data_IF_693655623154
#
_entry.id   IF_693655623154
#
_cell.length_a   1.000
_cell.length_b   1.000
_cell.length_c   1.000
_cell.angle_alpha   90.00
_cell.angle_beta   90.00
_cell.angle_gamma   90.00
#
_symmetry.space_group_name_H-M   'P 1'
#
loop_
_entity.id
_entity.type
_entity.pdbx_description
1 polymer ?
#
# COMPACT_ATOMS: atom_id res chain seq x y z
N UNK A 1 -3.68 -11.53 18.40
CA UNK A 1 -4.14 -12.54 19.73
C UNK A 1 -5.72 -12.77 19.20
N UNK A 2 -6.44 -11.31 18.82
CA UNK A 2 -7.91 -11.30 18.47
C UNK A 2 -8.34 -11.92 17.53
N UNK A 3 -7.25 -12.42 16.40
CA UNK A 3 -7.50 -12.71 15.47
C UNK A 3 -7.59 -14.76 15.59
N UNK A 4 -7.09 -15.46 16.30
CA UNK A 4 -6.96 -16.62 16.89
C UNK A 4 -8.76 -17.05 17.81
N UNK A 5 -9.04 -15.45 18.11
CA UNK A 5 -10.47 -15.92 19.24
C UNK A 5 -11.64 -16.62 18.20
N UNK A 6 -11.10 -15.26 16.95
CA UNK A 6 -12.62 -15.30 15.69
C UNK A 6 -12.46 -16.85 14.82
N UNK A 7 -11.12 -17.56 14.90
CA UNK A 7 -11.09 -19.00 14.68
C UNK A 7 -11.75 -19.93 15.26
N UNK A 8 -12.65 -19.89 16.37
CA UNK A 8 -12.47 -20.97 17.45
C UNK A 8 -14.09 -21.11 17.52
N UNK A 9 -14.54 -20.14 17.08
CA UNK A 9 -16.70 -20.27 16.31
C UNK A 9 -16.75 -20.57 14.94
N UNK A 10 -17.43 -21.45 15.24
CA UNK A 10 -17.90 -21.95 13.76
C UNK A 10 -18.25 -21.07 12.67
N UNK A 11 -19.31 -20.41 13.50
CA UNK A 11 -19.79 -19.16 12.36
C UNK A 11 -18.96 -18.10 11.41
N UNK A 12 -17.85 -17.88 12.48
CA UNK A 12 -16.68 -16.80 11.80
C UNK A 12 -15.53 -17.68 11.13
N UNK A 13 -15.48 -19.11 10.57
CA UNK A 13 -14.22 -19.20 10.01
C UNK A 13 -14.21 -18.62 9.06
N UNK A 14 -14.49 -18.53 7.82
CA UNK A 14 -14.33 -17.46 6.51
C UNK A 14 -13.44 -16.25 7.28
N UNK A 15 -14.20 -15.91 7.94
CA UNK A 15 -13.60 -13.91 8.05
C UNK A 15 -12.66 -14.49 8.84
N UNK A 16 -12.21 -15.44 10.17
CA UNK A 16 -11.22 -15.45 10.54
C UNK A 16 -9.90 -15.73 9.54
N UNK A 17 -10.30 -16.45 8.42
CA UNK A 17 -9.14 -16.68 7.16
C UNK A 17 -8.55 -15.63 6.88
N UNK A 18 -9.77 -14.84 6.44
CA UNK A 18 -9.08 -13.75 5.66
C UNK A 18 -8.33 -12.33 6.73
N UNK A 19 -8.88 -12.13 7.93
CA UNK A 19 -8.20 -11.54 8.97
C UNK A 19 -6.77 -12.48 9.12
N UNK A 20 -6.65 -13.62 9.02
CA UNK A 20 -5.28 -13.99 9.10
C UNK A 20 -4.02 -13.33 8.11
N UNK A 21 -4.55 -13.48 7.24
CA UNK A 21 -4.23 -13.30 5.60
C UNK A 21 -3.71 -11.74 5.86
N UNK A 22 -4.56 -11.14 6.33
CA UNK A 22 -4.11 -9.60 6.18
C UNK A 22 -3.22 -9.28 7.76
N UNK A 23 -3.42 -10.02 8.75
CA UNK A 23 -2.37 -10.01 9.84
C UNK A 23 -0.98 -10.50 9.27
N UNK A 24 -0.88 -11.72 8.31
CA UNK A 24 0.33 -11.95 7.69
C UNK A 24 0.69 -11.15 6.89
N UNK A 25 0.18 -10.46 6.08
CA UNK A 25 0.79 -8.88 5.31
C UNK A 25 1.21 -8.13 6.08
N UNK A 26 0.71 -7.36 7.31
CA UNK A 26 1.14 -6.56 8.40
C UNK A 26 2.48 -7.43 8.85
N UNK A 27 2.40 -8.13 8.98
CA UNK A 27 3.89 -8.99 9.86
C UNK A 27 5.11 -8.79 8.73
N UNK A 28 4.62 -9.14 7.45
CA UNK A 28 5.83 -8.78 6.49
C UNK A 28 6.39 -7.13 6.28
N UNK A 29 4.96 -6.14 6.62
CA UNK A 29 5.35 -5.08 6.32
C UNK A 29 6.16 -4.67 7.21
N UNK A 30 6.41 -5.38 8.77
CA UNK A 30 6.93 -5.15 9.56
C UNK A 30 8.61 -5.92 9.46
N UNK A 31 8.57 -6.73 8.60
CA UNK A 31 9.88 -6.94 8.27
C UNK A 31 10.96 -5.96 7.73
N UNK A 32 10.11 -5.11 7.05
CA UNK A 32 10.80 -4.07 6.11
C UNK A 32 11.50 -3.22 7.18
N UNK A 33 11.31 -2.59 8.06
CA UNK A 33 11.85 -1.93 9.53
C UNK A 33 12.92 -2.66 10.29
N UNK A 34 12.87 -4.62 10.25
CA UNK A 34 13.60 -4.43 10.38
C UNK A 34 15.26 -4.70 9.66
N UNK A 35 15.00 -4.96 7.92
CA UNK A 35 15.90 -4.49 7.00
C UNK A 35 16.14 -2.84 7.29
N UNK A 36 15.92 -2.36 7.53
CA UNK A 36 16.27 -0.67 7.39
C UNK A 36 17.58 -0.56 8.57
N UNK A 37 17.76 -1.49 9.37
CA UNK A 37 18.77 -1.25 9.91
C UNK A 37 20.00 -2.10 9.12
N UNK A 38 20.35 -2.69 7.93
CA UNK A 38 21.01 -2.83 6.96
C UNK A 38 21.68 -2.04 6.71
N UNK A 39 23.06 -1.84 6.74
CA UNK A 39 24.33 -0.67 6.15
C UNK A 39 23.81 -0.70 4.52
N UNK A 40 24.00 -1.42 3.37
CA UNK A 40 23.18 -1.09 2.08
C UNK A 40 21.92 -0.83 1.73
N UNK A 41 20.67 -1.45 2.56
CA UNK A 41 19.21 -1.30 2.46
C UNK A 41 18.45 0.19 3.23
N UNK A 42 18.80 0.06 4.36
CA UNK A 42 18.42 1.12 5.55
C UNK A 42 18.05 2.53 4.82
N UNK A 43 19.37 3.43 3.94
CA UNK A 43 18.99 4.55 3.19
C UNK A 43 18.23 4.16 2.60
N UNK A 44 18.29 3.68 1.54
CA UNK A 44 17.53 3.27 0.45
C UNK A 44 15.50 3.47 1.10
N UNK A 45 15.22 2.73 1.90
CA UNK A 45 14.14 2.41 2.64
C UNK A 45 13.57 3.94 3.13
N UNK A 46 15.12 4.96 3.46
CA UNK A 46 14.34 6.08 4.02
C UNK A 46 14.12 7.16 2.83
N UNK A 47 14.74 6.88 2.02
CA UNK A 47 14.26 7.84 0.70
C UNK A 47 12.85 7.13 -0.20
N UNK A 48 12.70 6.22 -0.22
CA UNK A 48 11.53 5.79 -0.35
C UNK A 48 10.18 5.52 0.05
N UNK A 49 10.39 6.32 1.55
CA UNK A 49 9.52 6.17 2.66
C UNK A 49 9.16 7.66 2.24
N UNK A 50 9.75 9.28 2.02
CA UNK A 50 9.90 10.08 1.70
C UNK A 50 9.43 10.57 0.64
N UNK A 51 9.85 9.53 -0.73
CA UNK A 51 8.83 9.64 -1.72
C UNK A 51 7.66 9.31 -1.48
N UNK A 52 6.95 8.73 -0.95
CA UNK A 52 5.57 8.83 -0.47
C UNK A 52 4.75 9.55 -0.61
N UNK A 53 4.98 11.19 -0.49
CA UNK A 53 4.80 12.43 -1.10
C UNK A 53 4.70 12.59 -2.49
N UNK A 54 5.23 12.55 -2.79
CA UNK A 54 5.12 12.32 -4.45
C UNK A 54 4.06 11.64 -5.05
N UNK A 55 4.11 10.55 -4.56
CA UNK A 55 3.35 9.33 -4.90
C UNK A 55 1.76 9.76 -4.69
N UNK A 56 1.63 9.92 -3.82
CA UNK A 56 0.27 11.01 -2.96
C UNK A 56 -0.21 11.39 -3.81
N UNK A 57 0.74 12.81 -4.31
CA UNK A 57 0.13 13.75 -5.20
C UNK A 57 -0.20 13.37 -6.51
N UNK A 58 0.93 12.45 -7.08
CA UNK A 58 0.53 11.77 -8.65
C UNK A 58 -0.87 10.67 -8.56
N UNK A 59 -0.90 10.65 -7.53
CA UNK A 59 -2.08 9.46 -7.44
C UNK A 59 -3.41 10.27 -7.19
N UNK A 60 -3.28 11.58 -6.66
CA UNK A 60 -4.45 12.47 -6.45
C UNK A 60 -4.74 13.14 -8.30
N UNK A 61 -3.79 13.05 -8.66
CA UNK A 61 -4.02 13.73 -10.63
C UNK A 61 -4.59 12.21 -11.04
N UNK A 62 -3.82 11.32 -11.44
CA UNK A 62 -4.34 9.94 -11.95
C UNK A 62 -5.94 9.47 -11.51
N UNK A 63 -5.79 9.76 -9.91
CA UNK A 63 -7.37 9.47 -10.08
C UNK A 63 -8.13 10.31 -10.39
N UNK A 64 -7.98 11.58 -10.48
CA UNK A 64 -9.34 12.37 -11.20
C UNK A 64 -9.14 12.07 -12.63
N UNK A 65 -8.38 11.61 -13.38
CA UNK A 65 -7.67 11.50 -14.72
C UNK A 65 -8.57 10.16 -14.85
N UNK A 66 -8.12 8.62 -14.12
CA UNK A 66 -9.26 7.42 -14.01
C UNK A 66 -10.39 7.83 -13.91
N UNK A 67 -10.93 8.82 -12.86
CA UNK A 67 -12.25 8.83 -12.58
C UNK A 67 -12.80 9.43 -14.38
N UNK A 68 -12.73 10.46 -14.19
CA UNK A 68 -12.91 11.08 -15.71
C UNK A 68 -13.47 10.47 -17.06
N UNK A 69 -12.43 9.73 -17.22
CA UNK A 69 -12.29 8.53 -18.54
C UNK A 69 -13.08 7.40 -18.11
N UNK A 70 -13.15 6.73 -16.32
CA UNK A 70 -13.73 5.90 -16.30
C UNK A 70 -15.76 6.47 -16.59
N UNK A 71 -16.05 7.30 -15.93
CA UNK A 71 -17.86 8.02 -16.45
C UNK A 71 -17.64 7.93 -17.87
N UNK A 72 -16.48 8.53 -18.25
CA UNK A 72 -17.15 8.93 -19.89
C UNK A 72 -17.44 7.57 -20.68
N UNK A 73 -16.70 6.11 -20.43
CA UNK A 73 -16.75 5.67 -21.08
C UNK A 73 -17.36 4.54 -20.79
N UNK A 74 -17.88 4.34 -19.15
CA UNK A 74 -19.43 4.01 -18.77
C UNK A 74 -20.28 4.36 -19.72
N UNK A 75 -20.49 5.75 -19.69
CA UNK A 75 -21.74 6.44 -20.26
C UNK A 75 -21.68 6.22 -21.87
N UNK A 76 -20.52 6.20 -22.29
CA UNK A 76 -20.60 5.85 -23.72
C UNK A 76 -21.48 4.69 -24.50
N UNK A 77 -20.52 2.82 -23.36
CA UNK A 77 -20.81 1.95 -24.08
C UNK A 77 -22.08 1.59 -23.14
N UNK A 78 -22.77 1.88 -21.87
CA UNK A 78 -23.47 1.42 -21.42
C UNK A 78 -25.02 2.13 -21.11
N UNK A 79 -26.33 2.28 -21.67
CA UNK A 79 -27.02 3.01 -21.33
C UNK A 79 -27.77 2.59 -20.23
N UNK A 80 -27.30 2.06 -19.78
CA UNK A 80 -28.57 1.36 -18.60
C UNK A 80 -27.94 0.12 -17.45
N UNK A 81 -26.89 0.29 -16.45
CA UNK A 81 -26.39 -0.61 -15.73
C UNK A 81 -27.34 -0.98 -14.36
N UNK A 82 -28.25 -1.50 -13.84
CA UNK A 82 -28.90 -1.70 -12.55
C UNK A 82 -28.48 -2.11 -11.32
N UNK A 83 -26.57 -2.56 -11.41
CA UNK A 83 -25.80 -2.95 -10.45
C UNK A 83 -24.60 -2.13 -10.01
N UNK A 84 -24.74 -1.09 -9.30
CA UNK A 84 -23.83 -0.28 -8.90
C UNK A 84 -22.40 -0.79 -8.96
N UNK A 85 -22.32 -1.74 -7.78
CA UNK A 85 -21.29 -3.06 -8.02
C UNK A 85 -20.57 -2.39 -8.79
N UNK A 86 -20.70 -3.80 -10.01
CA UNK A 86 -20.66 -3.24 -11.67
C UNK A 86 -20.03 -2.31 -12.03
N UNK A 87 -20.82 -1.20 -12.15
CA UNK A 87 -20.66 0.27 -12.47
C UNK A 87 -19.47 0.54 -11.56
N UNK A 88 -19.32 0.56 -10.53
CA UNK A 88 -17.86 1.40 -9.07
C UNK A 88 -16.62 0.37 -10.03
N UNK A 89 -16.59 -1.61 -10.28
CA UNK A 89 -15.40 -1.49 -10.67
C UNK A 89 -15.43 -1.39 -12.06
N UNK A 90 -15.91 -1.32 -13.42
CA UNK A 90 -16.05 -0.45 -14.83
C UNK A 90 -15.47 0.58 -14.43
N UNK A 91 -15.79 1.75 -14.21
CA UNK A 91 -15.52 3.16 -13.50
C UNK A 91 -14.06 3.37 -13.15
N UNK A 92 -13.45 2.47 -12.23
CA UNK A 92 -12.29 2.39 -11.49
C UNK A 92 -11.57 1.15 -11.84
N UNK A 93 -11.64 0.50 -11.61
CA UNK A 93 -10.78 -0.76 -12.04
C UNK A 93 -9.89 -0.95 -13.26
N UNK A 94 -11.24 -1.02 -14.29
CA UNK A 94 -11.05 -1.26 -15.72
C UNK A 94 -10.10 -0.30 -16.08
N UNK A 95 -10.16 0.98 -16.16
CA UNK A 95 -9.14 2.08 -16.15
C UNK A 95 -7.75 1.57 -15.58
N UNK A 96 -7.71 1.45 -14.58
CA UNK A 96 -6.35 1.06 -13.73
C UNK A 96 -5.81 -0.04 -14.53
N UNK A 97 -6.49 -1.35 -15.31
CA UNK A 97 -5.66 -1.95 -15.75
C UNK A 97 -5.51 -1.55 -17.05
N UNK A 98 -6.01 -0.63 -17.73
CA UNK A 98 -5.41 -0.16 -19.44
C UNK A 98 -3.81 0.37 -19.33
N UNK A 99 -3.81 1.23 -17.59
CA UNK A 99 -2.84 1.59 -17.39
C UNK A 99 -1.22 0.46 -17.77
N UNK A 100 -1.78 -0.73 -17.30
CA UNK A 100 -1.05 -1.66 -17.36
C UNK A 100 -0.72 -3.23 -18.55
N UNK A 101 -1.73 -2.43 -19.74
CA UNK A 101 -1.88 -3.02 -20.88
C UNK A 101 -2.99 -4.36 -20.97
N UNK A 102 -3.65 -4.43 -19.26
CA UNK A 102 -4.04 -5.63 -19.27
C UNK A 102 -5.49 -5.73 -20.35
N UNK A 103 -6.44 -4.51 -20.11
CA UNK A 103 -7.84 -4.24 -20.79
C UNK A 103 -7.54 -3.52 -22.32
N UNK A 104 -6.26 -3.60 -23.04
CA UNK A 104 -6.70 -3.39 -24.31
C UNK A 104 -7.05 -4.50 -25.14
N UNK A 105 -7.10 -5.48 -24.57
CA UNK A 105 -7.46 -6.85 -26.16
C UNK A 105 -9.44 -5.96 -26.50
N UNK A 106 -8.83 -5.00 -27.49
CA UNK A 106 -10.01 -5.27 -28.81
C UNK A 106 -10.52 -6.09 -29.56
N UNK A 107 -9.65 -7.67 -28.95
CA UNK A 107 -9.79 -8.98 -30.10
C UNK A 107 -11.12 -9.81 -29.02
N UNK A 108 -11.91 -9.05 -28.25
CA UNK A 108 -13.19 -9.71 -27.66
C UNK A 108 -14.26 -8.96 -28.77
N UNK A 109 -13.82 -7.56 -29.39
CA UNK A 109 -15.23 -6.90 -29.72
C UNK A 109 -15.28 -7.08 -30.99
N UNK A 110 -14.83 -8.31 -31.52
CA UNK A 110 -14.80 -8.35 -33.74
C UNK A 110 -15.36 -9.97 -33.74
N UNK A 111 -16.39 -10.51 -32.51
CA UNK A 111 -16.72 -11.66 -32.99
C UNK A 111 -18.12 -11.94 -32.31
N UNK A 112 -19.20 -12.23 -33.76
CA UNK A 112 -20.86 -10.98 -33.66
C UNK A 112 -21.40 -12.23 -32.65
N UNK A 113 -21.15 -12.40 -31.60
CA UNK A 113 -21.64 -13.30 -30.38
C UNK A 113 -23.20 -12.28 -29.66
N UNK A 114 -22.30 -10.91 -29.65
CA UNK A 114 -23.27 -9.87 -29.06
C UNK A 114 -24.58 -9.19 -29.32
N UNK A 115 -24.85 -9.72 -30.76
CA UNK A 115 -26.52 -9.22 -31.45
C UNK A 115 -27.61 -9.76 -30.39
N UNK A 116 -27.02 -10.83 -29.92
CA UNK A 116 -28.01 -12.31 -29.19
C UNK A 116 -28.53 -11.89 -27.86
N UNK A 117 -27.66 -11.47 -27.28
CA UNK A 117 -27.97 -10.86 -25.94
C UNK A 117 -29.16 -10.00 -25.42
N UNK A 118 -28.79 -9.15 -26.62
CA UNK A 118 -30.05 -7.93 -26.19
C UNK A 118 -32.03 -8.43 -26.69
N UNK A 119 -31.63 -9.46 -27.60
CA UNK A 119 -33.20 -10.13 -28.01
C UNK A 119 -33.77 -10.87 -26.57
N UNK A 120 -32.75 -11.34 -25.49
CA UNK A 120 -33.46 -12.05 -24.60
C UNK A 120 -32.50 -11.94 -22.98
N UNK A 121 -32.81 -11.03 -22.76
CA UNK A 121 -33.11 -10.11 -21.22
C UNK A 121 -33.68 -11.34 -20.34
N UNK A 122 -33.14 -12.67 -19.92
CA UNK A 122 -33.26 -13.04 -18.35
C UNK A 122 -32.57 -12.35 -17.25
N UNK A 123 -33.18 -11.55 -16.16
CA UNK A 123 -32.68 -11.37 -15.11
C UNK A 123 -31.49 -11.63 -14.73
N UNK A 124 -29.92 -11.50 -14.89
CA UNK A 124 -28.73 -11.09 -14.55
C UNK A 124 -27.96 -11.13 -15.35
N UNK A 125 -28.18 -11.01 -16.43
CA UNK A 125 -26.77 -11.07 -17.62
C UNK A 125 -26.58 -9.85 -17.78
N UNK A 126 -25.41 -9.55 -18.36
CA UNK A 126 -24.73 -8.15 -18.96
C UNK A 126 -25.56 -7.46 -19.71
N UNK A 127 -25.73 -5.66 -19.56
CA UNK A 127 -26.44 -4.98 -20.51
C UNK A 127 -25.71 -4.80 -21.47
N UNK A 128 -26.77 -4.61 -22.54
CA UNK A 128 -26.68 -4.25 -23.90
C UNK A 128 -25.23 -3.24 -24.08
N UNK A 129 -24.54 -3.11 -24.59
CA UNK A 129 -23.67 -2.56 -25.30
C UNK A 129 -24.22 -1.47 -26.83
N UNK A 130 -23.89 -0.19 -26.37
CA UNK A 130 -24.48 0.69 -27.74
C UNK A 130 -23.45 0.70 -28.71
N UNK A 131 -23.46 0.60 -29.95
CA UNK A 131 -22.73 0.47 -31.22
C UNK A 131 -22.62 2.01 -31.42
N UNK A 132 -23.49 3.02 -31.51
CA UNK A 132 -23.45 4.17 -32.07
C UNK A 132 -22.07 4.85 -32.01
N UNK A 133 -21.42 4.83 -31.01
CA UNK A 133 -20.24 5.80 -30.45
C UNK A 133 -18.89 4.88 -30.48
N UNK A 134 -18.82 3.84 -30.82
CA UNK A 134 -18.13 3.49 -31.13
C UNK A 134 -16.26 4.16 -30.87
N UNK A 135 -16.25 4.68 -32.35
CA UNK A 135 -14.73 5.40 -32.68
C UNK A 135 -14.64 6.65 -31.50
N UNK A 136 -15.69 6.86 -31.16
CA UNK A 136 -15.50 7.85 -29.85
C UNK A 136 -14.73 7.15 -28.67
N UNK A 137 -15.13 5.97 -27.91
CA UNK A 137 -14.31 5.03 -26.94
C UNK A 137 -12.98 4.71 -27.44
N UNK A 138 -12.73 4.20 -28.23
CA UNK A 138 -11.54 4.21 -29.09
C UNK A 138 -10.78 5.71 -29.06
N UNK A 139 -11.01 6.90 -29.97
CA UNK A 139 -10.29 8.11 -29.91
C UNK A 139 -10.04 7.91 -28.19
N UNK A 140 -11.06 7.90 -27.39
CA UNK A 140 -10.84 8.34 -26.03
C UNK A 140 -9.54 7.42 -25.06
N UNK A 141 -10.04 5.86 -25.56
CA UNK A 141 -8.98 5.21 -24.68
C UNK A 141 -7.46 5.75 -25.20
N UNK A 142 -7.27 6.16 -26.63
CA UNK A 142 -6.21 6.29 -27.44
C UNK A 142 -5.32 7.89 -26.44
N UNK A 143 -5.99 8.50 -26.45
CA UNK A 143 -5.85 10.10 -25.60
C UNK A 143 -5.63 9.34 -24.13
N UNK A 144 -6.38 9.04 -23.82
CA UNK A 144 -6.06 8.26 -22.19
C UNK A 144 -4.81 7.44 -21.84
N UNK A 145 -4.98 7.04 -23.10
CA UNK A 145 -2.99 5.94 -22.63
C UNK A 145 -2.18 6.78 -22.74
N UNK A 146 -2.15 7.73 -23.85
CA UNK A 146 -1.25 8.70 -24.50
C UNK A 146 -0.71 9.71 -23.19
N UNK A 147 -1.98 10.40 -22.55
CA UNK A 147 -1.54 11.24 -21.33
C UNK A 147 -1.30 10.48 -19.77
N UNK A 148 -1.75 9.12 -19.83
CA UNK A 148 -0.91 8.55 -18.41
C UNK A 148 -0.16 7.87 -18.82
N UNK A 149 0.60 6.96 -19.94
CA UNK A 149 1.79 6.36 -20.02
C UNK A 149 2.58 7.04 -20.30
N UNK A 150 2.66 8.18 -21.13
CA UNK A 150 3.74 9.19 -21.94
C UNK A 150 3.69 10.30 -21.32
N UNK A 151 2.56 10.59 -20.35
CA UNK A 151 2.85 11.98 -19.69
C UNK A 151 2.90 11.74 -18.19
N UNK A 152 1.59 11.16 -17.67
CA UNK A 152 1.94 11.02 -16.21
C UNK A 152 2.80 9.91 -15.46
N UNK A 153 2.80 8.68 -15.74
CA UNK A 153 4.41 8.23 -15.53
C UNK A 153 5.62 8.71 -16.04
N UNK A 154 5.87 9.20 -16.55
CA UNK A 154 7.07 9.55 -17.02
C UNK A 154 7.52 11.54 -16.24
N UNK A 155 6.39 11.99 -15.74
CA UNK A 155 6.21 12.83 -14.47
C UNK A 155 6.70 12.24 -13.66
N UNK A 156 6.12 11.03 -12.91
CA UNK A 156 6.27 10.36 -12.05
C UNK A 156 7.35 9.87 -11.83
N UNK A 157 8.39 9.19 -12.66
CA UNK A 157 9.97 8.88 -12.60
C UNK A 157 10.43 10.24 -12.65
N UNK A 158 10.40 11.24 -13.78
CA UNK A 158 10.89 12.75 -13.45
C UNK A 158 11.09 12.97 -11.72
N UNK A 159 9.75 13.18 -11.33
CA UNK A 159 10.02 13.63 -9.81
C UNK A 159 10.25 12.57 -8.64
N UNK A 160 10.15 11.63 -8.95
CA UNK A 160 11.37 10.23 -8.43
C UNK A 160 12.99 10.35 -8.57
N UNK A 161 13.27 10.90 -9.39
CA UNK A 161 14.69 11.25 -10.10
C UNK A 161 14.86 12.46 -9.23
N UNK A 162 14.47 13.75 -9.38
CA UNK A 162 14.73 14.56 -8.72
C UNK A 162 14.63 14.99 -6.68
N UNK A 163 13.62 13.93 -6.67
CA UNK A 163 13.36 13.69 -4.96
C UNK A 163 14.40 12.67 -4.48
N UNK A 164 14.82 11.84 -5.02
CA UNK A 164 16.15 11.01 -4.67
C UNK A 164 17.24 11.48 -4.51
N UNK A 165 17.60 12.57 -5.85
CA UNK A 165 18.84 12.85 -5.75
C UNK A 165 19.08 13.92 -4.48
N UNK A 166 17.70 14.78 -4.63
CA UNK A 166 17.51 15.79 -3.21
C UNK A 166 17.86 15.22 -2.07
N UNK A 167 16.98 13.88 -1.74
CA UNK A 167 16.64 13.13 -0.62
C UNK A 167 18.12 12.46 -0.24
N UNK A 168 18.62 12.14 -1.12
CA UNK A 168 19.50 10.98 -0.81
C UNK A 168 20.94 11.81 -0.03
N UNK A 169 20.96 13.30 -0.74
CA UNK A 169 22.08 14.05 -0.37
C UNK A 169 22.07 14.07 1.75
N UNK A 170 21.40 14.15 2.19
CA UNK A 170 20.77 14.31 3.27
C UNK A 170 20.54 13.30 4.00
N UNK A 171 19.64 11.59 3.29
CA UNK A 171 19.22 10.72 3.95
C UNK A 171 20.39 9.76 4.51
N UNK A 172 21.61 9.19 4.44
CA UNK A 172 23.22 8.78 5.05
C UNK A 172 23.09 9.41 6.31
N UNK A 173 23.01 10.57 6.52
CA UNK A 173 23.48 10.87 7.70
C UNK A 173 22.49 10.96 8.64
N UNK A 174 20.79 11.10 8.46
CA UNK A 174 19.62 10.59 8.85
C UNK A 174 19.67 9.31 9.42
N UNK A 175 19.98 8.49 8.37
CA UNK A 175 19.89 7.04 8.53
C UNK A 175 21.25 7.04 9.47
N UNK A 176 22.65 7.12 9.56
CA UNK A 176 23.12 6.55 10.51
C UNK A 176 23.36 7.12 11.85
N UNK A 177 22.13 8.18 12.24
CA UNK A 177 21.90 8.69 13.33
C UNK A 177 20.40 7.78 13.91
N UNK A 178 19.64 7.53 12.85
CA UNK A 178 18.63 6.38 13.64
C UNK A 178 19.21 5.16 13.97
N UNK A 179 19.96 4.29 12.68
CA UNK A 179 21.16 3.41 13.33
C UNK A 179 21.55 3.45 14.78
N UNK A 180 22.03 4.78 14.86
CA UNK A 180 22.48 4.50 16.07
C UNK A 180 21.54 4.24 17.28
N UNK A 181 20.78 5.24 17.48
CA UNK A 181 19.11 4.94 18.45
C UNK A 181 18.68 3.48 18.20
N UNK A 182 18.89 3.05 17.48
CA UNK A 182 18.43 1.89 17.24
C UNK A 182 19.36 0.67 17.85
N UNK A 183 20.94 0.47 17.27
CA UNK A 183 21.86 -0.36 18.45
C UNK A 183 21.86 0.15 19.57
N UNK A 184 21.45 1.33 20.18
CA UNK A 184 21.83 1.71 21.80
C UNK A 184 20.12 1.43 22.43
N UNK A 185 18.59 1.25 21.58
CA UNK A 185 17.86 0.61 22.07
C UNK A 185 18.51 -0.69 21.99
N UNK A 186 18.90 -1.56 21.15
CA UNK A 186 19.06 -2.93 20.89
C UNK A 186 20.31 -3.38 22.22
N UNK A 187 20.55 -2.39 22.20
CA UNK A 187 22.13 -3.06 23.38
C UNK A 187 21.24 -3.02 24.95
N UNK A 188 20.18 -2.23 24.95
CA UNK A 188 19.72 -2.33 26.20
C UNK A 188 18.79 -3.23 26.45
N UNK A 189 18.05 -3.71 25.56
CA UNK A 189 16.79 -4.98 25.63
C UNK A 189 17.50 -6.34 25.73
N UNK A 190 17.49 -7.14 26.65
CA UNK A 190 17.44 -8.69 27.08
C UNK A 190 18.23 -9.13 25.79
N UNK A 191 19.59 -9.98 25.66
CA UNK A 191 20.06 -10.48 24.51
C UNK A 191 19.25 -11.79 23.97
N UNK A 192 17.99 -11.88 24.64
CA UNK A 192 17.19 -13.59 24.11
C UNK A 192 16.95 -13.25 22.89
N UNK A 193 16.61 -14.02 22.23
CA UNK A 193 15.80 -14.08 20.75
C UNK A 193 14.69 -13.99 21.01
N UNK A 194 13.66 -13.68 20.66
CA UNK A 194 11.94 -13.78 21.24
C UNK A 194 11.47 -14.88 21.56
N UNK A 195 11.54 -16.27 20.56
CA UNK A 195 11.20 -17.21 21.79
C UNK A 195 11.71 -17.57 22.82
N UNK A 196 12.97 -16.75 23.51
CA UNK A 196 13.30 -17.18 24.74
C UNK A 196 13.14 -16.05 25.76
N UNK A 197 12.77 -15.03 24.76
CA UNK A 197 12.40 -13.50 26.00
C UNK A 197 11.70 -13.94 27.23
N UNK A 198 10.27 -15.34 27.22
CA UNK A 198 9.58 -15.36 28.65
C UNK A 198 10.24 -15.72 29.80
N UNK A 199 11.60 -16.49 28.90
CA UNK A 199 12.31 -17.23 30.08
C UNK A 199 13.48 -15.92 31.04
N UNK A 200 13.89 -14.92 30.13
CA UNK A 200 14.97 -13.96 30.73
C UNK A 200 13.63 -13.01 31.87
N UNK A 201 12.18 -12.62 31.18
CA UNK A 201 11.31 -12.01 32.11
C UNK A 201 10.97 -12.99 33.49
N UNK A 202 10.66 -14.08 33.07
CA UNK A 202 10.68 -15.65 34.49
C UNK A 202 11.53 -14.70 35.16
N UNK A 203 13.15 -14.88 35.21
CA UNK A 203 14.36 -14.59 35.75
C UNK A 203 14.20 -12.98 36.43
N UNK A 204 13.24 -12.33 35.66
CA UNK A 204 13.81 -10.79 36.53
C UNK A 204 12.36 -10.65 37.42
N UNK A 205 10.85 -11.75 37.02
CA UNK A 205 9.92 -11.72 37.62
C UNK A 205 10.15 -12.49 38.96
N UNK A 206 11.07 -13.25 39.43
CA UNK A 206 11.63 -14.48 40.44
C UNK A 206 12.56 -13.58 40.88
N UNK A 207 13.47 -12.55 40.34
CA UNK A 207 14.24 -11.53 40.94
C UNK A 207 13.78 -11.00 42.03
N UNK A 208 12.59 -10.22 41.46
CA UNK A 208 11.72 -9.24 41.91
C UNK A 208 10.91 -9.68 42.93
N UNK A 209 10.13 -10.60 42.86
CA UNK A 209 9.68 -10.89 43.86
C UNK A 209 10.32 -11.65 45.42
N UNK A 210 11.46 -12.28 44.75
CA UNK A 210 12.20 -12.91 46.26
C UNK A 210 13.40 -12.14 46.39
N UNK A 211 13.79 -11.10 45.86
CA UNK A 211 15.51 -10.32 46.70
C UNK A 211 14.41 -8.80 46.60
N UNK A 212 13.73 -8.50 46.16
CA UNK A 212 12.61 -6.67 46.58
C UNK A 212 14.01 -5.70 45.74
N UNK A 213 14.64 -5.93 44.66
CA UNK A 213 15.62 -5.05 44.14
C UNK A 213 14.72 -4.24 43.39
N UNK A 214 14.67 -2.72 43.97
CA UNK A 214 13.74 -1.66 43.01
C UNK A 214 14.50 -1.73 41.36
N UNK A 215 14.14 -1.86 40.39
CA UNK A 215 14.27 -1.57 39.15
C UNK A 215 14.80 -0.33 38.71
N UNK A 216 16.36 -0.21 38.62
CA UNK A 216 17.30 0.98 38.49
C UNK A 216 16.66 0.96 36.67
N UNK A 217 15.76 1.82 36.68
CA UNK A 217 15.37 2.90 35.57
C UNK A 217 17.00 2.94 35.40
N UNK A 218 17.38 2.47 34.04
CA UNK A 218 18.34 2.95 33.78
C UNK A 218 17.72 4.41 32.65
N UNK A 219 18.44 5.70 33.00
CA UNK A 219 17.80 6.95 32.58
C UNK A 219 18.63 6.78 31.72
N UNK A 220 18.32 7.27 30.46
CA UNK A 220 18.23 7.13 28.99
C UNK A 220 19.04 9.12 29.08
N UNK A 221 19.76 9.17 27.65
CA UNK A 221 20.46 10.45 27.49
C UNK A 221 19.46 11.03 27.02
N UNK A 222 18.52 11.22 26.85
CA UNK A 222 17.42 12.05 26.47
C UNK A 222 17.62 13.12 27.53
N UNK A 223 17.47 13.24 28.66
CA UNK A 223 18.11 14.43 29.77
C UNK A 223 19.18 14.94 29.39
N UNK A 224 20.17 14.34 29.10
CA UNK A 224 21.27 15.50 28.18
C UNK A 224 21.53 16.41 27.49
N UNK A 225 20.28 15.91 26.53
CA UNK A 225 20.21 16.56 25.62
C UNK A 225 18.84 17.58 25.57
N UNK A 226 18.14 17.70 26.65
CA UNK A 226 17.21 18.93 26.80
C UNK A 226 18.14 19.75 27.98
N UNK A 227 19.13 19.01 28.19
CA UNK A 227 20.21 20.26 29.14
C UNK A 227 21.00 21.05 28.26
N UNK A 228 21.38 20.67 26.88
CA UNK A 228 22.15 21.27 25.78
C UNK A 228 21.56 21.92 25.07
N UNK A 229 19.85 21.78 24.56
CA UNK A 229 19.31 22.95 24.03
C UNK A 229 18.38 23.66 25.11
N UNK A 230 18.74 23.35 26.26
CA UNK A 230 17.99 24.91 27.24
C UNK A 230 19.22 25.59 27.90
N UNK A 231 20.80 25.51 27.39
CA UNK A 231 21.90 26.45 27.44
C UNK A 231 21.98 26.84 26.81
N UNK A 232 21.37 26.57 25.03
CA UNK A 232 21.30 27.92 24.11
C UNK A 232 20.41 29.17 24.18
#
# INVERSE_FOLDING_TARGET
MLCLYFRMFHWSHEFGRDVLCLDYMVFTLRLIHIFAIHKQLGPKLIIVGNMMKDVFFFLFFLGVWVLAYGVANQALIYTYDPNLNRIFLRVFYMPYLHIFGYGSSIEEEMDGTILKCCFFSTSGEEPCRNQDSNWLVVILLVVYLLVTNILLINLLIAMFSYTFSEVQEDSDTYWKFQRYNLIVEYHSRPSLAPPFIILSHIKVFIKRIIHKVPSVKIHHFGQYWIRSLSSQ
#
